data_IF_453336975125
#
_entry.id   IF_453336975125
#
_cell.length_a   1.000
_cell.length_b   1.000
_cell.length_c   1.000
_cell.angle_alpha   90.00
_cell.angle_beta   90.00
_cell.angle_gamma   90.00
#
_symmetry.space_group_name_H-M   'P 1'
#
loop_
_entity.id
_entity.type
_entity.pdbx_description
1 polymer ?
#
# COMPACT_ATOMS: atom_id res chain seq x y z
N UNK A 1 0.00 65.03 8.04
CA UNK A 1 0.65 63.85 8.66
C UNK A 1 0.13 62.78 9.47
N UNK A 2 -0.42 61.63 9.10
CA UNK A 2 -0.18 60.58 8.32
C UNK A 2 -1.04 59.22 8.94
N UNK A 3 -1.74 58.83 7.95
CA UNK A 3 -1.95 56.98 7.79
C UNK A 3 -2.91 56.41 8.86
N UNK A 4 -3.81 56.30 8.62
CA UNK A 4 -4.63 54.99 7.87
C UNK A 4 -5.04 53.56 8.55
N UNK A 5 -5.95 53.34 8.75
CA UNK A 5 -6.16 52.15 8.88
C UNK A 5 -6.39 50.93 8.31
N UNK A 6 -5.94 49.87 9.36
CA UNK A 6 -6.26 48.53 8.82
C UNK A 6 -5.90 47.42 9.81
N UNK A 7 -7.22 46.67 10.02
CA UNK A 7 -7.66 45.69 9.93
C UNK A 7 -7.43 44.17 9.50
N UNK A 8 -7.56 42.95 9.70
CA UNK A 8 -8.00 41.92 10.28
C UNK A 8 -6.10 40.84 9.51
N UNK A 9 -5.64 40.39 10.35
CA UNK A 9 -5.38 39.16 9.69
C UNK A 9 -5.88 37.59 11.12
N UNK A 10 -7.07 37.26 10.96
CA UNK A 10 -7.56 36.21 11.36
C UNK A 10 -6.75 35.11 10.92
N UNK A 11 -5.67 35.13 11.39
CA UNK A 11 -4.96 33.86 10.94
C UNK A 11 -5.59 32.38 11.57
N UNK A 12 -6.96 32.10 10.53
CA UNK A 12 -7.92 31.18 10.52
C UNK A 12 -7.07 30.23 10.25
N UNK A 13 -6.17 29.34 11.44
CA UNK A 13 -5.80 28.00 11.02
C UNK A 13 -6.87 27.17 10.21
N UNK A 14 -6.76 27.12 8.83
CA UNK A 14 -7.55 26.23 8.15
C UNK A 14 -7.57 24.76 8.47
N UNK A 15 -8.66 25.09 9.39
CA UNK A 15 -8.99 22.96 9.76
C UNK A 15 -9.22 22.29 8.30
N UNK A 16 -7.96 21.88 7.90
CA UNK A 16 -7.37 20.72 7.54
C UNK A 16 -8.11 19.75 7.35
N UNK A 17 -9.44 19.36 7.19
CA UNK A 17 -10.17 18.00 7.07
C UNK A 17 -9.15 17.00 6.88
N UNK A 18 -8.23 16.90 5.99
CA UNK A 18 -6.98 16.12 6.42
C UNK A 18 -5.52 16.34 6.72
N UNK A 19 -5.66 15.53 7.79
CA UNK A 19 -4.19 15.08 8.53
C UNK A 19 -3.74 13.91 7.93
N UNK A 20 -1.85 14.78 7.72
CA UNK A 20 -1.27 13.22 7.37
C UNK A 20 -0.93 12.41 8.54
N UNK A 21 -1.28 11.03 8.29
CA UNK A 21 -1.15 9.83 9.04
C UNK A 21 0.50 9.82 9.92
N UNK A 22 1.85 10.10 9.03
CA UNK A 22 2.76 10.42 9.59
C UNK A 22 3.24 11.61 10.46
N UNK A 23 4.28 11.12 10.90
CA UNK A 23 5.14 12.05 12.35
C UNK A 23 5.10 13.66 11.67
N UNK A 24 5.74 14.48 12.47
CA UNK A 24 6.21 15.79 11.82
C UNK A 24 7.44 15.37 11.47
N UNK A 25 8.11 14.51 12.29
CA UNK A 25 9.49 14.41 12.04
C UNK A 25 9.47 13.74 10.19
N UNK A 26 9.14 12.98 9.92
CA UNK A 26 8.54 12.44 8.84
C UNK A 26 8.38 13.32 7.77
N UNK A 27 7.05 14.79 7.82
CA UNK A 27 6.89 15.82 7.47
C UNK A 27 7.50 16.76 7.15
N UNK A 28 8.71 17.19 7.82
CA UNK A 28 10.29 17.84 7.91
C UNK A 28 11.14 17.25 6.86
N UNK A 29 11.00 15.90 6.19
CA UNK A 29 12.71 15.35 6.01
C UNK A 29 12.03 16.36 4.52
N UNK A 30 13.51 16.94 4.20
CA UNK A 30 13.69 17.29 2.94
C UNK A 30 13.95 16.41 1.44
N UNK A 31 13.12 16.63 0.95
CA UNK A 31 13.64 15.86 -0.87
C UNK A 31 14.90 15.93 -1.05
N UNK A 32 15.55 14.53 -1.66
CA UNK A 32 16.63 14.95 -2.16
C UNK A 32 17.03 15.89 -2.93
N UNK A 33 18.06 16.93 -3.32
CA UNK A 33 18.85 17.72 -4.30
C UNK A 33 18.34 17.33 -5.11
N UNK A 34 17.52 17.58 -6.50
CA UNK A 34 16.95 17.67 -8.13
C UNK A 34 16.06 16.52 -7.76
N UNK A 35 15.52 15.92 -6.47
CA UNK A 35 14.43 14.99 -6.94
C UNK A 35 13.27 15.60 -7.76
N UNK A 36 12.77 14.87 -8.64
CA UNK A 36 12.15 14.66 -9.63
C UNK A 36 10.82 13.47 -9.25
N UNK A 37 9.71 14.00 -9.08
CA UNK A 37 8.71 13.18 -8.48
C UNK A 37 8.75 11.97 -9.68
N UNK A 38 8.40 11.19 -8.98
CA UNK A 38 8.13 9.71 -9.61
C UNK A 38 7.03 9.81 -10.32
N UNK A 39 6.74 8.71 -11.86
CA UNK A 39 5.27 8.36 -11.93
C UNK A 39 4.95 6.96 -11.08
N UNK A 40 3.92 6.98 -10.29
CA UNK A 40 3.77 5.48 -9.71
C UNK A 40 2.67 4.93 -10.61
N UNK A 41 2.82 3.43 -10.51
CA UNK A 41 1.56 2.64 -10.67
C UNK A 41 0.84 2.78 -9.59
N UNK A 42 -0.58 3.11 -9.78
CA UNK A 42 -1.48 3.53 -8.76
C UNK A 42 -2.55 2.18 -8.19
N UNK A 43 -2.25 2.01 -7.06
CA UNK A 43 -2.77 0.68 -6.60
C UNK A 43 -4.24 1.04 -5.86
N UNK A 44 -5.41 0.58 -6.16
CA UNK A 44 -7.16 0.80 -5.87
C UNK A 44 -7.44 -0.18 -4.23
N UNK A 45 -6.73 -1.06 -4.18
CA UNK A 45 -6.75 -1.63 -3.43
C UNK A 45 -7.19 -3.41 -3.92
N UNK A 46 -7.04 -3.29 -5.13
CA UNK A 46 -7.16 -5.08 -5.90
C UNK A 46 -5.85 -5.07 -6.41
N UNK A 47 -6.10 -6.60 -6.41
CA UNK A 47 -4.64 -7.51 -6.66
C UNK A 47 -3.40 -7.97 -5.51
N UNK A 48 -2.01 -7.63 -6.64
CA UNK A 48 -1.36 -8.40 -4.86
C UNK A 48 -0.69 -6.86 -4.26
N UNK A 49 -0.90 -7.03 -2.87
CA UNK A 49 -0.13 -5.75 -2.31
C UNK A 49 1.19 -6.02 -1.95
N UNK A 50 2.11 -6.97 -1.58
CA UNK A 50 3.46 -7.45 -1.66
C UNK A 50 4.27 -6.76 -3.44
N UNK A 51 3.45 -6.95 -4.50
CA UNK A 51 4.10 -6.68 -5.50
C UNK A 51 3.91 -5.42 -5.75
N UNK A 52 3.01 -4.64 -5.34
CA UNK A 52 2.88 -3.11 -5.35
C UNK A 52 3.71 -2.12 -4.24
N UNK A 53 3.92 -2.80 -3.44
CA UNK A 53 4.96 -2.33 -2.32
C UNK A 53 6.64 -2.71 -3.49
N UNK A 54 6.85 -3.41 -4.05
CA UNK A 54 7.85 -3.98 -4.61
C UNK A 54 8.17 -3.03 -5.62
N UNK A 55 7.38 -2.46 -6.57
CA UNK A 55 7.50 -1.83 -7.43
C UNK A 55 7.44 -0.20 -6.75
N UNK A 56 6.86 -0.24 -5.85
CA UNK A 56 6.85 1.46 -5.48
C UNK A 56 8.53 1.63 -4.89
N UNK A 57 8.83 0.24 -4.17
CA UNK A 57 10.00 0.67 -3.69
C UNK A 57 11.58 0.87 -4.53
N UNK A 58 11.28 0.16 -5.78
CA UNK A 58 12.03 0.24 -7.28
C UNK A 58 11.91 1.67 -7.19
N UNK A 59 10.42 2.48 -7.75
CA UNK A 59 10.29 3.11 -8.44
C UNK A 59 11.35 4.56 -7.49
N UNK A 60 11.14 4.52 -6.20
CA UNK A 60 11.24 5.33 -4.70
C UNK A 60 13.07 4.83 -4.92
N UNK A 61 13.36 4.01 -5.21
CA UNK A 61 15.37 3.93 -5.42
C UNK A 61 16.01 5.13 -6.64
N UNK A 62 14.78 4.28 -7.63
CA UNK A 62 15.41 4.74 -8.89
C UNK A 62 15.51 6.31 -8.94
N UNK A 63 14.31 6.73 -7.82
CA UNK A 63 14.88 8.14 -7.77
C UNK A 63 15.60 8.65 -6.67
N UNK A 64 16.15 8.68 -6.17
CA UNK A 64 17.03 8.76 -5.18
C UNK A 64 16.40 8.93 -3.68
N UNK A 65 15.35 7.67 -3.52
CA UNK A 65 14.85 8.32 -2.02
C UNK A 65 14.50 6.80 -1.58
N UNK A 66 14.56 6.86 0.05
CA UNK A 66 14.73 5.54 1.38
C UNK A 66 14.63 5.93 1.75
N UNK A 67 13.93 4.91 2.88
CA UNK A 67 13.89 4.93 4.05
C UNK A 67 12.32 5.77 4.45
N UNK A 68 12.40 7.03 5.45
CA UNK A 68 11.37 6.96 5.69
C UNK A 68 11.00 8.45 4.35
N UNK A 69 11.76 8.53 3.37
CA UNK A 69 10.80 9.14 2.61
C UNK A 69 9.99 8.52 1.60
N UNK A 70 9.92 7.54 1.43
CA UNK A 70 8.96 6.31 0.93
C UNK A 70 7.66 6.85 1.51
N UNK A 71 7.69 7.07 2.94
CA UNK A 71 6.52 7.48 3.91
C UNK A 71 5.63 8.34 2.68
N UNK A 72 6.07 9.10 3.06
CA UNK A 72 5.65 10.91 2.18
C UNK A 72 5.42 10.31 0.72
N UNK A 73 5.88 9.61 -0.24
CA UNK A 73 5.40 9.49 -1.24
C UNK A 73 4.29 8.30 -1.63
N UNK A 74 4.47 6.89 -0.70
CA UNK A 74 3.54 6.22 -0.75
C UNK A 74 1.81 7.03 -1.12
N UNK A 75 1.05 7.52 -0.75
CA UNK A 75 -0.06 8.26 -0.73
C UNK A 75 -0.22 8.33 -2.13
N UNK A 76 0.59 8.35 -2.67
CA UNK A 76 0.96 9.16 -4.29
C UNK A 76 0.58 8.17 -5.32
N UNK A 77 0.76 7.09 -4.91
CA UNK A 77 0.70 5.30 -5.26
C UNK A 77 -0.18 4.41 -4.93
N UNK A 78 -1.35 5.14 -4.40
CA UNK A 78 -3.02 5.25 -3.77
C UNK A 78 -3.95 5.89 -4.82
N UNK A 79 -4.86 5.15 -4.81
CA UNK A 79 -5.98 5.79 -5.63
C UNK A 79 -7.47 4.89 -4.75
N UNK A 80 -8.82 5.74 -5.02
CA UNK A 80 -9.89 4.79 -4.66
C UNK A 80 -9.65 4.22 -2.96
N UNK A 81 -10.36 3.01 -2.71
CA UNK A 81 -10.30 2.37 -1.47
C UNK A 81 -9.26 2.29 -0.66
N UNK A 82 -7.74 2.20 -1.33
CA UNK A 82 -6.72 2.30 -0.74
C UNK A 82 -6.21 3.55 -0.49
N UNK A 83 -6.69 4.82 -1.22
CA UNK A 83 -6.22 6.23 -0.87
C UNK A 83 -7.63 6.20 0.79
N UNK A 84 -8.72 5.80 0.81
CA UNK A 84 -9.49 6.34 1.24
C UNK A 84 -8.60 5.81 2.62
N UNK A 85 -8.28 4.17 2.78
CA UNK A 85 -7.71 3.63 3.93
C UNK A 85 -6.73 4.37 4.43
N UNK A 86 -5.58 4.69 3.75
CA UNK A 86 -4.71 6.01 3.87
C UNK A 86 -4.60 7.20 4.57
N UNK A 87 -6.39 7.55 4.27
CA UNK A 87 -6.61 8.75 4.92
C UNK A 87 -7.17 8.74 6.42
N UNK A 88 -7.69 7.27 6.39
CA UNK A 88 -8.38 7.27 7.21
C UNK A 88 -7.30 6.47 8.87
N UNK A 89 -6.13 6.54 8.44
CA UNK A 89 -5.01 5.93 9.37
C UNK A 89 -5.26 7.29 10.42
N UNK A 90 -5.12 7.08 11.50
CA UNK A 90 -4.61 7.82 13.19
C UNK A 90 -3.91 8.76 12.33
N UNK A 91 -3.75 10.36 12.71
CA UNK A 91 -2.83 11.13 13.01
C UNK A 91 -1.55 10.92 13.50
N UNK A 92 -0.26 11.32 13.09
CA UNK A 92 0.86 10.99 13.51
C UNK A 92 1.27 9.53 14.14
N UNK A 93 0.27 8.33 13.36
CA UNK A 93 0.87 6.82 14.21
C UNK A 93 1.27 6.02 12.85
N UNK A 94 2.05 6.84 11.65
CA UNK A 94 3.06 6.27 10.99
C UNK A 94 4.26 7.10 11.68
N UNK A 95 5.39 6.89 11.93
CA UNK A 95 6.85 7.19 12.57
C UNK A 95 8.03 6.21 11.65
N UNK A 96 7.87 5.61 10.73
CA UNK A 96 8.46 4.80 9.56
C UNK A 96 7.88 4.65 8.65
N UNK A 97 8.86 3.89 7.78
CA UNK A 97 8.60 3.31 6.68
C UNK A 97 8.22 1.73 6.71
N UNK A 98 8.49 1.03 7.71
CA UNK A 98 8.44 -0.19 8.46
C UNK A 98 7.03 -0.45 9.01
N UNK A 99 6.42 0.25 9.79
CA UNK A 99 5.19 0.59 9.92
C UNK A 99 4.14 0.72 9.39
N UNK A 100 4.10 1.86 8.03
CA UNK A 100 3.27 2.63 6.91
C UNK A 100 3.18 0.91 6.16
N UNK A 101 4.22 0.31 6.04
CA UNK A 101 4.35 -1.45 4.95
C UNK A 101 3.81 -2.34 5.88
N UNK A 102 3.67 -2.63 6.92
CA UNK A 102 3.29 -3.49 8.07
C UNK A 102 1.53 -3.19 8.01
N UNK A 103 1.24 -1.94 7.99
CA UNK A 103 -0.01 -1.38 8.30
C UNK A 103 -0.49 -1.79 7.05
N UNK A 104 -0.09 -1.09 5.63
CA UNK A 104 -0.46 -1.58 4.54
C UNK A 104 -0.84 -3.21 4.09
N UNK A 105 0.13 -4.04 4.08
CA UNK A 105 0.11 -5.42 4.09
C UNK A 105 -0.91 -5.92 5.11
N UNK A 106 -0.83 -5.74 6.22
CA UNK A 106 -1.73 -5.93 7.34
C UNK A 106 -3.39 -6.02 6.52
N UNK A 107 -3.52 -4.46 6.15
CA UNK A 107 -5.20 -4.34 5.48
C UNK A 107 -4.73 -5.20 4.48
N UNK A 108 -4.32 -4.80 3.40
CA UNK A 108 -4.88 -4.91 2.06
C UNK A 108 -3.78 -6.61 1.83
N UNK A 109 -3.37 -7.30 2.39
CA UNK A 109 -3.19 -8.50 2.58
C UNK A 109 -4.24 -9.66 2.95
N UNK A 110 -5.03 -9.14 4.51
CA UNK A 110 -5.81 -9.57 5.40
C UNK A 110 -7.22 -9.89 4.25
N UNK A 111 -7.87 -8.37 3.59
CA UNK A 111 -8.85 -8.59 3.14
C UNK A 111 -8.96 -9.14 1.84
N UNK A 112 -7.90 -9.74 1.29
CA UNK A 112 -7.35 -10.45 0.05
C UNK A 112 -8.23 -11.40 -0.23
N UNK A 113 -9.04 -11.88 -1.25
CA UNK A 113 -10.08 -13.09 -1.42
C UNK A 113 -8.29 -14.29 -1.60
N UNK A 114 -9.27 -15.35 -0.62
CA UNK A 114 -7.71 -16.64 -0.39
C UNK A 114 -8.56 -17.59 -1.54
N UNK A 115 -7.80 -18.11 -2.24
CA UNK A 115 -8.40 -19.45 -2.67
C UNK A 115 -8.07 -20.91 -1.82
N UNK A 116 -9.26 -21.84 -1.74
CA UNK A 116 -8.90 -22.84 -0.65
C UNK A 116 -8.62 -24.07 -1.43
N UNK A 117 -7.47 -24.77 -1.18
CA UNK A 117 -7.24 -25.89 -2.23
C UNK A 117 -8.41 -26.90 -2.57
N UNK A 118 -9.18 -26.93 -2.10
CA UNK A 118 -10.60 -27.41 -2.73
C UNK A 118 -11.05 -26.63 -4.05
N UNK A 119 -11.25 -25.10 -3.87
CA UNK A 119 -11.07 -24.10 -5.47
C UNK A 119 -10.28 -24.54 -5.77
N UNK A 120 -8.93 -24.63 -6.04
CA UNK A 120 -8.11 -24.43 -7.11
C UNK A 120 -8.28 -25.90 -7.55
N UNK A 121 -7.91 -27.29 -6.40
CA UNK A 121 -8.51 -28.59 -7.59
C UNK A 121 -9.40 -28.61 -8.43
N UNK A 122 -10.95 -27.88 -7.68
CA UNK A 122 -12.29 -28.05 -8.40
C UNK A 122 -11.98 -27.17 -10.14
N UNK A 123 -11.27 -25.98 -10.31
CA UNK A 123 -10.66 -25.59 -11.09
C UNK A 123 -10.38 -26.33 -12.59
N UNK A 124 -11.18 -26.10 -13.80
CA UNK A 124 -11.15 -27.20 -14.77
C UNK A 124 -11.46 -25.96 -16.15
N UNK A 125 -10.38 -26.54 -16.99
CA UNK A 125 -10.52 -25.62 -18.16
C UNK A 125 -12.11 -25.34 -18.60
N UNK A 126 -12.84 -24.20 -18.98
CA UNK A 126 -13.67 -23.82 -19.91
C UNK A 126 -14.10 -24.46 -20.92
N UNK A 127 -15.17 -24.57 -21.45
CA UNK A 127 -15.26 -25.39 -22.94
C UNK A 127 -14.30 -24.31 -24.23
N UNK A 128 -14.31 -23.04 -24.45
CA UNK A 128 -13.75 -22.54 -25.12
C UNK A 128 -12.69 -21.78 -24.72
N UNK A 129 -12.08 -22.01 -23.43
CA UNK A 129 -10.87 -21.39 -22.93
C UNK A 129 -9.87 -22.44 -23.93
N UNK A 130 -8.59 -21.43 -24.15
CA UNK A 130 -7.44 -22.56 -24.77
C UNK A 130 -6.27 -22.77 -23.49
N UNK A 131 -6.13 -23.84 -23.73
CA UNK A 131 -5.32 -24.97 -23.06
C UNK A 131 -4.05 -23.66 -22.34
N UNK A 132 -3.32 -23.05 -22.88
CA UNK A 132 -2.55 -22.08 -22.46
C UNK A 132 -3.22 -21.02 -21.69
N UNK A 133 -4.34 -20.52 -21.74
CA UNK A 133 -4.80 -19.35 -20.75
C UNK A 133 -5.53 -20.37 -19.68
N UNK A 134 -5.77 -21.62 -19.38
CA UNK A 134 -6.06 -22.54 -18.39
C UNK A 134 -5.01 -22.59 -17.68
N UNK A 135 -3.84 -22.77 -18.31
CA UNK A 135 -2.80 -22.95 -17.52
C UNK A 135 -2.02 -21.32 -16.68
N UNK A 136 -2.30 -20.91 -17.37
CA UNK A 136 -1.84 -19.19 -16.86
C UNK A 136 -2.96 -18.66 -15.94
N UNK A 137 -4.55 -18.88 -15.81
CA UNK A 137 -5.14 -18.67 -14.81
C UNK A 137 -5.07 -19.77 -13.51
N UNK A 138 -5.10 -21.13 -13.73
CA UNK A 138 -4.67 -21.91 -12.76
C UNK A 138 -3.44 -21.51 -11.84
N UNK A 139 -2.47 -21.20 -12.82
CA UNK A 139 -1.26 -20.80 -12.16
C UNK A 139 -1.36 -19.14 -11.16
N UNK A 140 -2.52 -18.28 -11.75
CA UNK A 140 -2.70 -17.08 -11.07
C UNK A 140 -3.57 -17.31 -9.92
N UNK A 141 -4.33 -18.67 -10.19
CA UNK A 141 -4.91 -18.97 -9.11
C UNK A 141 -4.80 -19.35 -7.68
N UNK A 142 -3.50 -20.51 -8.03
CA UNK A 142 -2.83 -20.81 -7.24
C UNK A 142 -1.61 -20.10 -6.23
N UNK A 143 -1.09 -19.04 -6.90
CA UNK A 143 -0.56 -17.60 -6.18
C UNK A 143 -1.98 -17.35 -4.56
N UNK A 144 -2.97 -17.59 -4.83
CA UNK A 144 -3.98 -17.01 -4.07
C UNK A 144 -4.56 -17.96 -2.89
N UNK A 145 -4.09 -19.53 -3.08
CA UNK A 145 -4.18 -20.30 -2.25
C UNK A 145 -3.49 -20.51 -0.90
N UNK A 146 -4.09 -20.27 0.08
CA UNK A 146 -4.08 -20.68 1.65
C UNK A 146 -3.26 -21.29 2.32
N UNK A 147 -3.24 -22.50 1.05
CA UNK A 147 -2.64 -23.91 1.80
C UNK A 147 -0.91 -23.72 1.42
N UNK A 148 -0.72 -22.77 0.57
CA UNK A 148 0.88 -23.26 0.12
C UNK A 148 1.83 -22.57 1.44
N UNK A 149 1.23 -21.94 2.26
CA UNK A 149 2.25 -21.19 3.68
C UNK A 149 1.53 -21.53 4.88
N UNK A 150 2.34 -22.65 5.51
CA UNK A 150 2.34 -22.12 6.88
C UNK A 150 3.41 -23.45 7.01
N UNK A 151 4.95 -23.12 7.41
CA UNK A 151 5.73 -24.38 7.10
C UNK A 151 6.02 -24.15 9.30
N UNK A 152 5.07 -22.97 9.79
CA UNK A 152 5.26 -23.56 11.28
C UNK A 152 4.70 -24.45 11.84
N UNK A 153 3.38 -24.56 11.32
CA UNK A 153 2.08 -25.63 11.96
C UNK A 153 2.21 -26.46 11.60
N UNK A 154 3.41 -27.35 10.44
CA UNK A 154 3.30 -28.80 10.14
C UNK A 154 3.31 -29.58 11.64
N UNK A 155 4.20 -29.12 12.64
CA UNK A 155 4.81 -30.15 13.94
C UNK A 155 3.80 -30.39 14.89
N UNK A 156 2.31 -30.06 14.71
CA UNK A 156 1.39 -30.40 16.05
C UNK A 156 0.39 -31.66 15.50
N UNK A 157 0.24 -32.15 14.17
CA UNK A 157 -0.45 -32.67 13.62
C UNK A 157 0.35 -34.55 13.91
N UNK A 158 1.42 -34.69 14.22
CA UNK A 158 2.00 -35.90 14.35
C UNK A 158 2.49 -36.70 15.80
N UNK A 159 1.59 -36.01 16.74
CA UNK A 159 1.95 -36.44 17.43
C UNK A 159 -0.13 -37.01 18.67
N UNK A 160 -0.43 -38.27 17.91
CA UNK A 160 -1.27 -39.15 19.07
C UNK A 160 -1.05 -40.27 18.83
#
# INVERSE_FOLDING_TARGET
MGTIQNKFDRSTKSSLTYRKPYTQRIDNLKMPVGYQPPKFQQFDGEGNPKQHVAHFIETCNDAGTYGDHLVKQFVRSLKGNAFDWFTDLEANSIDSWGELEKEFLNHFYSTRRTISMIELTNSHQWEEEPVVDYINRWRNLSLNCKDRLSEPSTIEIYIQ
#
